data_IF_239966619543
#
_entry.id   IF_239966619543
#
_cell.length_a   1.000
_cell.length_b   1.000
_cell.length_c   1.000
_cell.angle_alpha   90.00
_cell.angle_beta   90.00
_cell.angle_gamma   90.00
#
_symmetry.space_group_name_H-M   'P 1'
#
loop_
_entity.id
_entity.type
_entity.pdbx_description
1 polymer ?
#
# COMPACT_ATOMS: atom_id res chain seq x y z
N UNK A 1 -31.69 8.25 -10.73
CA UNK A 1 -31.16 8.81 -10.16
C UNK A 1 -32.02 9.77 -9.14
N UNK A 2 -32.36 8.92 -7.99
CA UNK A 2 -32.63 9.33 -6.56
C UNK A 2 -32.79 9.11 -5.38
N UNK A 3 -31.31 9.06 -5.89
CA UNK A 3 -30.55 8.73 -4.28
C UNK A 3 -29.63 9.91 -4.40
N UNK A 4 -28.73 10.27 -5.00
CA UNK A 4 -27.40 10.77 -4.99
C UNK A 4 -27.61 12.31 -5.14
N UNK A 5 -28.69 13.29 -4.00
CA UNK A 5 -28.68 14.13 -3.28
C UNK A 5 -27.10 14.97 -2.29
N UNK A 6 -27.09 13.48 -1.94
CA UNK A 6 -25.22 13.96 -1.41
C UNK A 6 -24.10 14.44 -1.74
N UNK A 7 -23.45 13.78 -3.30
CA UNK A 7 -22.58 14.93 -3.61
C UNK A 7 -22.77 15.69 -4.48
N UNK A 8 -23.71 15.87 -5.13
CA UNK A 8 -23.98 17.42 -4.79
C UNK A 8 -24.83 18.49 -3.85
N UNK A 9 -23.89 19.16 -3.24
CA UNK A 9 -24.68 20.26 -2.40
C UNK A 9 -25.74 20.62 -2.79
N UNK A 10 -26.56 20.38 -1.51
CA UNK A 10 -27.99 20.28 -1.93
C UNK A 10 -28.71 22.20 -1.86
N UNK A 11 -27.52 23.17 -1.68
CA UNK A 11 -27.12 24.31 -2.38
C UNK A 11 -26.99 24.57 -3.36
N UNK A 12 -26.18 23.74 -4.84
CA UNK A 12 -26.19 23.88 -5.84
C UNK A 12 -27.36 23.69 -6.93
N UNK A 13 -28.52 22.78 -6.87
CA UNK A 13 -29.36 22.38 -7.31
C UNK A 13 -30.87 22.89 -6.52
N UNK A 14 -30.86 23.90 -6.00
CA UNK A 14 -31.78 23.89 -5.13
C UNK A 14 -32.92 23.09 -5.16
N UNK A 15 -32.73 21.73 -4.82
CA UNK A 15 -33.26 20.79 -5.02
C UNK A 15 -34.07 19.85 -3.40
N UNK A 16 -34.82 20.15 -2.81
CA UNK A 16 -34.97 19.44 -1.70
C UNK A 16 -35.86 18.38 -2.04
N UNK A 17 -34.39 17.52 -1.77
CA UNK A 17 -35.11 15.79 -2.08
C UNK A 17 -36.12 15.84 -0.95
N UNK A 18 -37.35 15.03 -1.25
CA UNK A 18 -38.58 14.74 -0.32
C UNK A 18 -38.60 13.30 0.07
N UNK A 19 -37.82 12.16 -0.51
CA UNK A 19 -37.31 10.88 -0.47
C UNK A 19 -36.40 10.61 -0.31
N UNK A 20 -35.45 10.62 1.35
CA UNK A 20 -34.79 9.89 1.59
C UNK A 20 -34.73 8.48 1.23
N UNK A 21 -33.00 7.61 0.76
CA UNK A 21 -33.25 6.75 0.52
C UNK A 21 -33.73 5.34 2.26
N UNK A 22 -34.13 4.29 1.28
CA UNK A 22 -35.06 3.38 2.20
C UNK A 22 -35.80 3.42 3.45
N UNK A 23 -36.40 5.27 3.21
CA UNK A 23 -37.65 5.32 3.99
C UNK A 23 -38.55 4.99 3.17
N UNK A 24 -40.06 5.05 3.96
CA UNK A 24 -41.51 4.19 3.15
C UNK A 24 -42.05 5.78 2.04
N UNK A 25 -41.33 6.79 1.72
CA UNK A 25 -41.62 8.07 0.76
C UNK A 25 -41.00 7.10 -0.50
N UNK A 26 -39.55 7.35 -0.06
CA UNK A 26 -38.37 6.73 -1.06
C UNK A 26 -38.89 5.48 -1.91
N UNK A 27 -39.87 4.05 -1.00
CA UNK A 27 -40.33 2.88 -1.90
C UNK A 27 -41.81 2.96 -2.35
N UNK A 28 -42.07 4.57 -1.57
CA UNK A 28 -43.64 4.53 -2.97
C UNK A 28 -43.30 5.43 -3.80
N UNK A 29 -41.87 5.71 -4.38
CA UNK A 29 -42.04 6.66 -5.24
C UNK A 29 -40.94 5.55 -6.29
N UNK A 30 -40.46 4.22 -5.57
CA UNK A 30 -39.83 3.42 -6.58
C UNK A 30 -41.17 2.31 -6.91
N UNK A 31 -42.73 2.50 -6.35
CA UNK A 31 -43.38 1.70 -7.03
C UNK A 31 -43.88 2.45 -8.17
N UNK A 32 -44.52 3.71 -7.98
CA UNK A 32 -44.95 4.61 -8.61
C UNK A 32 -44.20 4.44 -9.83
N UNK A 33 -42.74 4.49 -9.82
CA UNK A 33 -41.23 4.25 -11.12
C UNK A 33 -42.05 3.21 -11.48
N UNK A 34 -42.04 2.17 -11.13
CA UNK A 34 -42.01 0.73 -12.06
C UNK A 34 -43.80 0.38 -12.58
N UNK A 35 -44.50 1.12 -11.73
CA UNK A 35 -45.86 0.93 -12.51
C UNK A 35 -46.34 1.91 -13.85
N UNK A 36 -45.32 3.18 -13.72
CA UNK A 36 -45.14 3.72 -14.80
C UNK A 36 -44.40 3.06 -15.70
N UNK A 37 -43.17 2.59 -16.09
CA UNK A 37 -42.57 1.72 -16.53
C UNK A 37 -43.49 0.41 -17.21
N UNK A 38 -44.04 -0.64 -16.40
CA UNK A 38 -44.70 -1.31 -17.08
C UNK A 38 -45.85 -0.72 -17.91
N UNK A 39 -46.90 0.68 -18.16
CA UNK A 39 -47.20 0.75 -18.34
C UNK A 39 -47.25 1.15 -19.84
N UNK A 40 -45.73 1.81 -19.67
CA UNK A 40 -44.76 1.78 -20.60
C UNK A 40 -44.50 1.26 -21.61
N UNK A 41 -44.69 -0.21 -21.22
CA UNK A 41 -43.76 -1.05 -21.85
C UNK A 41 -42.37 -1.25 -22.28
N UNK A 42 -41.64 -0.11 -20.75
CA UNK A 42 -40.65 -0.10 -20.55
C UNK A 42 -39.82 -1.14 -19.74
N UNK A 43 -38.46 -1.36 -19.70
CA UNK A 43 -37.96 -2.37 -19.02
C UNK A 43 -37.01 -1.39 -18.00
N UNK A 44 -37.04 -1.61 -16.76
CA UNK A 44 -36.31 -0.81 -15.52
C UNK A 44 -35.37 -2.13 -14.73
N UNK A 45 -34.32 -1.08 -14.74
CA UNK A 45 -32.95 -1.74 -14.68
C UNK A 45 -32.57 -1.42 -12.77
N UNK A 46 -32.87 -1.74 -11.42
CA UNK A 46 -32.36 -0.84 -10.07
C UNK A 46 -30.97 -1.33 -9.96
N UNK A 47 -29.97 -0.41 -9.49
CA UNK A 47 -28.47 -0.66 -9.45
C UNK A 47 -28.70 -0.62 -7.91
N UNK A 48 -28.47 -1.93 -7.45
CA UNK A 48 -28.76 -1.78 -5.53
C UNK A 48 -27.78 -1.30 -4.84
N UNK A 49 -26.54 -0.68 -5.36
CA UNK A 49 -25.32 0.26 -5.03
C UNK A 49 -25.96 1.76 -5.14
N UNK A 50 -26.60 2.55 -4.16
CA UNK A 50 -26.04 3.90 -3.58
C UNK A 50 -24.41 4.47 -3.68
N UNK A 51 -24.04 4.73 -4.59
CA UNK A 51 -22.76 4.83 -4.74
C UNK A 51 -21.93 3.95 -4.54
N UNK A 52 -20.55 3.85 -3.41
CA UNK A 52 -20.36 3.08 -2.85
C UNK A 52 -20.98 2.22 -1.46
N UNK A 53 -22.05 2.35 -1.50
CA UNK A 53 -22.52 1.57 -0.26
C UNK A 53 -22.70 0.16 -0.35
N UNK A 54 -22.31 -0.72 -0.92
CA UNK A 54 -22.33 -1.86 -1.14
C UNK A 54 -22.11 -2.81 0.11
N UNK A 55 -21.30 -2.09 0.83
CA UNK A 55 -20.39 -2.78 2.37
C UNK A 55 -21.12 -2.46 3.28
N UNK A 56 -22.56 -2.20 2.99
CA UNK A 56 -23.40 -1.86 4.25
C UNK A 56 -23.70 0.04 4.74
N UNK A 57 -24.90 0.32 5.49
CA UNK A 57 -25.30 1.78 5.84
C UNK A 57 -24.72 1.93 7.04
N UNK A 58 -25.79 2.82 8.07
CA UNK A 58 -25.82 3.29 9.15
C UNK A 58 -26.34 2.16 10.35
N UNK A 59 -26.62 1.46 9.91
CA UNK A 59 -26.72 0.36 10.83
C UNK A 59 -26.00 -0.62 11.26
N UNK A 60 -24.44 -0.56 10.19
CA UNK A 60 -23.69 -1.89 10.28
C UNK A 60 -22.82 -1.17 11.72
N UNK A 61 -22.38 -1.91 12.50
CA UNK A 61 -21.62 -1.87 13.59
C UNK A 61 -20.20 -1.83 13.84
N UNK A 62 -19.21 -0.94 14.44
CA UNK A 62 -17.95 -1.69 14.04
C UNK A 62 -17.27 -2.65 13.95
N UNK A 63 -17.78 -3.67 14.80
CA UNK A 63 -17.62 -4.68 15.25
C UNK A 63 -18.09 -6.10 13.78
N UNK A 64 -18.69 -5.27 12.58
CA UNK A 64 -19.28 -5.99 11.71
C UNK A 64 -18.52 -5.16 10.90
N UNK A 65 -18.10 -4.45 10.79
CA UNK A 65 -17.44 -3.69 9.55
C UNK A 65 -15.58 -3.83 9.53
N UNK A 66 -15.72 -3.41 7.98
CA UNK A 66 -14.17 -4.19 7.54
C UNK A 66 -12.94 -3.95 8.79
N UNK A 67 -12.52 -5.20 9.20
CA UNK A 67 -11.30 -4.80 10.13
C UNK A 67 -9.91 -4.76 9.41
N UNK A 68 -9.19 -3.97 10.31
CA UNK A 68 -7.85 -4.04 10.05
C UNK A 68 -6.60 -4.73 11.49
N UNK A 69 -5.61 -5.57 11.12
CA UNK A 69 -5.00 -5.53 12.31
C UNK A 69 -3.80 -4.71 12.62
N UNK A 70 -4.04 -4.32 13.75
CA UNK A 70 -3.19 -3.10 14.49
C UNK A 70 -2.40 -3.49 15.14
N UNK A 71 -0.85 -3.12 15.75
CA UNK A 71 0.07 -3.72 17.11
C UNK A 71 0.54 -2.32 17.67
N UNK A 72 1.07 -2.12 18.70
CA UNK A 72 2.30 -2.14 19.79
C UNK A 72 2.90 -2.77 20.34
N UNK A 73 4.16 -2.19 20.32
CA UNK A 73 5.05 -3.06 20.53
C UNK A 73 5.90 -2.17 22.32
N UNK A 74 6.67 -2.65 22.86
CA UNK A 74 7.30 -2.14 24.03
C UNK A 74 9.15 -3.18 24.21
N UNK A 75 10.21 -2.51 24.21
CA UNK A 75 11.40 -3.33 24.88
C UNK A 75 11.44 -3.58 25.91
N UNK A 76 11.43 -4.54 26.87
CA UNK A 76 11.54 -4.67 28.52
C UNK A 76 12.81 -5.22 28.54
N UNK A 77 13.57 -5.40 29.85
CA UNK A 77 14.83 -5.94 30.22
C UNK A 77 14.17 -7.29 30.48
N UNK A 78 15.00 -8.56 30.55
CA UNK A 78 14.98 -9.78 30.96
C UNK A 78 14.57 -9.94 32.52
N UNK A 79 13.72 -10.65 33.01
CA UNK A 79 13.38 -10.61 34.21
C UNK A 79 12.21 -10.68 34.50
N UNK A 80 10.83 -10.84 35.79
CA UNK A 80 9.70 -10.39 35.48
C UNK A 80 9.08 -9.06 35.84
N UNK A 81 8.40 -8.97 35.04
CA UNK A 81 7.56 -7.78 34.63
C UNK A 81 6.30 -7.83 34.69
N UNK A 82 5.78 -6.68 35.35
CA UNK A 82 3.98 -6.50 35.16
C UNK A 82 3.95 -4.92 34.51
N UNK A 83 3.38 -5.26 33.47
CA UNK A 83 2.97 -3.74 32.86
C UNK A 83 1.45 -3.54 32.11
N UNK A 84 0.86 -2.80 32.10
CA UNK A 84 -0.07 -2.40 30.88
C UNK A 84 0.12 -2.27 29.94
N UNK A 85 0.32 -2.85 28.54
CA UNK A 85 0.32 -2.16 26.92
C UNK A 85 -0.48 -1.23 26.84
N UNK A 86 0.25 -0.36 26.56
CA UNK A 86 -1.10 0.80 25.82
C UNK A 86 -1.58 0.48 24.32
N UNK A 87 -2.64 0.40 24.15
CA UNK A 87 -3.90 0.44 23.12
C UNK A 87 -3.45 0.69 21.99
N UNK A 88 -3.20 -0.31 20.78
CA UNK A 88 -2.76 0.19 19.33
C UNK A 88 -3.80 1.70 19.03
N UNK A 89 -3.93 2.46 18.00
CA UNK A 89 -4.68 3.19 17.63
C UNK A 89 -6.07 2.08 16.79
N UNK A 90 -7.07 2.37 17.44
CA UNK A 90 -8.21 2.12 16.49
C UNK A 90 -9.45 2.97 16.32
N UNK A 91 -9.98 2.27 15.23
CA UNK A 91 -11.68 3.49 14.75
C UNK A 91 -13.12 3.39 15.19
N UNK A 92 -14.03 4.16 15.32
CA UNK A 92 -14.58 4.00 15.95
C UNK A 92 -15.16 3.10 17.63
N UNK A 93 -13.83 3.41 18.05
CA UNK A 93 -13.94 2.83 19.41
C UNK A 93 -13.82 1.29 19.85
N UNK A 94 -13.98 0.99 18.86
CA UNK A 94 -13.59 -0.89 18.89
C UNK A 94 -12.37 -1.14 18.59
N UNK A 95 -12.38 -2.31 19.64
CA UNK A 95 -11.04 -3.07 19.49
C UNK A 95 -10.86 -4.41 20.46
N UNK A 96 -10.27 -5.49 19.96
CA UNK A 96 -10.03 -6.63 20.04
C UNK A 96 -8.85 -7.05 20.19
N UNK A 97 -8.00 -7.59 21.20
CA UNK A 97 -6.86 -8.24 21.55
C UNK A 97 -7.03 -9.86 20.37
N UNK A 98 -6.37 -10.13 19.61
CA UNK A 98 -5.82 -10.91 19.28
C UNK A 98 -4.60 -11.96 19.77
N UNK A 99 -3.52 -11.50 20.34
CA UNK A 99 -2.84 -12.10 20.64
C UNK A 99 -1.49 -11.24 21.43
N UNK A 100 -0.57 -10.99 22.28
CA UNK A 100 0.41 -10.86 22.34
C UNK A 100 1.39 -11.86 22.72
N UNK A 101 2.51 -11.33 22.16
CA UNK A 101 3.97 -12.19 22.08
C UNK A 101 4.79 -11.75 22.91
N UNK A 102 5.72 -12.20 23.25
CA UNK A 102 7.00 -12.04 23.78
C UNK A 102 7.91 -12.44 23.02
N UNK A 103 9.07 -12.06 22.37
CA UNK A 103 10.11 -12.59 21.94
C UNK A 103 11.59 -11.88 22.11
N UNK A 104 12.34 -12.78 22.39
CA UNK A 104 13.54 -12.51 22.83
C UNK A 104 14.49 -11.62 21.68
N UNK A 105 14.84 -10.90 22.20
CA UNK A 105 15.63 -9.65 21.29
C UNK A 105 17.10 -10.13 21.00
N UNK A 106 17.55 -10.75 22.03
CA UNK A 106 18.97 -11.33 22.13
C UNK A 106 20.06 -9.92 22.32
N UNK A 107 21.29 -9.75 21.93
CA UNK A 107 22.15 -8.72 21.69
C UNK A 107 22.06 -7.72 20.84
N UNK A 108 20.73 -7.59 20.09
CA UNK A 108 20.65 -6.74 19.30
C UNK A 108 19.99 -5.02 20.10
N UNK A 109 21.00 -4.25 19.16
CA UNK A 109 20.82 -3.19 19.84
C UNK A 109 18.87 -2.23 19.50
N UNK A 110 19.10 -1.86 20.84
CA UNK A 110 17.38 -1.48 21.39
C UNK A 110 16.69 -0.60 19.65
N UNK A 111 18.10 0.45 19.47
CA UNK A 111 17.81 1.36 18.57
C UNK A 111 17.27 0.70 16.99
N UNK A 112 17.50 -0.86 16.48
CA UNK A 112 16.86 -1.33 15.80
C UNK A 112 15.54 -1.71 15.52
N UNK A 113 15.01 -1.18 17.15
CA UNK A 113 13.31 -2.40 17.09
C UNK A 113 12.32 -0.52 17.19
N UNK A 114 13.15 0.30 17.54
CA UNK A 114 12.75 1.62 16.99
C UNK A 114 11.62 1.63 16.49
N UNK A 115 10.78 0.72 15.91
CA UNK A 115 9.64 1.12 15.40
C UNK A 115 8.74 1.64 15.57
N UNK A 116 9.08 3.18 15.12
CA UNK A 116 7.62 3.93 15.42
C UNK A 116 6.55 3.41 14.00
N UNK A 117 5.37 3.15 14.60
CA UNK A 117 4.59 3.17 13.43
C UNK A 117 4.76 3.63 11.90
N UNK A 118 4.38 2.18 11.10
CA UNK A 118 4.65 3.20 9.74
C UNK A 118 6.03 3.85 8.98
N UNK A 119 7.39 3.66 10.47
CA UNK A 119 8.26 4.25 9.88
C UNK A 119 9.59 2.66 10.04
N UNK A 120 9.59 2.11 8.86
CA UNK A 120 11.66 1.74 8.94
C UNK A 120 11.76 2.77 8.55
N UNK A 121 13.12 2.52 9.84
CA UNK A 121 14.22 3.25 8.99
C UNK A 121 14.90 2.86 8.00
N UNK A 122 14.61 3.11 6.98
CA UNK A 122 15.13 2.24 5.54
C UNK A 122 16.31 3.25 5.87
N UNK A 123 17.38 2.26 6.09
CA UNK A 123 18.94 2.23 6.07
C UNK A 123 19.68 3.80 5.14
N UNK A 124 18.94 3.39 4.19
CA UNK A 124 19.30 4.27 3.00
C UNK A 124 18.47 5.26 1.79
N UNK A 125 18.61 6.16 1.69
CA UNK A 125 17.46 6.92 0.90
C UNK A 125 18.22 7.29 -0.90
N UNK A 126 17.47 6.99 -1.53
CA UNK A 126 17.77 7.65 -2.84
C UNK A 126 18.37 8.88 -2.96
N UNK A 127 17.46 9.60 -2.20
CA UNK A 127 17.95 11.09 -1.98
C UNK A 127 18.88 11.88 -1.39
N UNK A 128 20.12 11.03 -0.65
CA UNK A 128 21.43 10.91 -0.30
C UNK A 128 22.22 10.75 -1.59
N UNK A 129 22.67 11.96 -2.13
CA UNK A 129 23.78 12.06 -3.29
C UNK A 129 25.08 11.26 -2.87
N UNK A 130 25.36 10.82 -1.84
CA UNK A 130 26.95 10.74 -1.62
C UNK A 130 26.77 9.26 -1.82
N UNK A 131 25.64 8.35 -2.00
CA UNK A 131 25.58 6.72 -1.99
C UNK A 131 24.37 6.51 -3.07
N UNK A 132 24.11 7.48 -3.93
CA UNK A 132 23.42 7.11 -4.78
C UNK A 132 23.05 8.31 -6.11
N UNK A 133 22.67 7.20 -7.17
CA UNK A 133 23.42 8.03 -8.81
C UNK A 133 22.09 7.87 -9.46
N UNK A 134 21.34 8.54 -10.41
CA UNK A 134 20.77 7.44 -11.31
C UNK A 134 21.00 8.01 -13.03
N UNK A 135 20.16 7.69 -13.66
CA UNK A 135 20.43 7.87 -15.18
C UNK A 135 20.23 9.10 -15.18
N UNK A 136 20.37 9.56 -16.97
CA UNK A 136 19.98 10.96 -17.40
C UNK A 136 18.37 11.06 -17.58
N UNK A 137 17.99 9.89 -17.75
CA UNK A 137 16.10 10.29 -18.48
C UNK A 137 15.45 10.41 -16.93
N UNK A 138 16.01 10.23 -15.61
CA UNK A 138 15.43 10.75 -14.57
C UNK A 138 15.60 12.25 -14.32
N UNK A 139 14.22 13.05 -14.12
CA UNK A 139 14.88 14.09 -14.24
C UNK A 139 13.65 14.36 -12.33
N UNK A 140 13.90 15.17 -11.89
CA UNK A 140 13.53 15.60 -10.24
C UNK A 140 12.52 17.03 -10.91
N UNK A 141 11.47 16.85 -10.50
CA UNK A 141 10.69 18.23 -9.86
C UNK A 141 10.28 19.24 -8.94
N UNK A 142 9.99 20.54 -9.38
CA UNK A 142 10.15 21.50 -7.77
C UNK A 142 9.80 20.63 -6.53
N UNK A 143 9.29 19.37 -6.60
CA UNK A 143 8.75 19.02 -5.04
C UNK A 143 9.71 17.79 -5.01
N UNK A 144 10.89 17.62 -5.57
CA UNK A 144 11.32 16.56 -5.06
C UNK A 144 11.41 15.22 -5.72
N UNK A 145 9.95 14.78 -6.50
CA UNK A 145 9.59 13.82 -7.27
C UNK A 145 10.87 13.57 -8.26
N UNK A 146 11.25 12.26 -8.07
CA UNK A 146 11.79 11.49 -8.97
C UNK A 146 10.76 11.39 -10.42
N UNK A 147 11.04 11.23 -12.02
CA UNK A 147 10.23 11.66 -12.93
C UNK A 147 10.64 10.81 -14.01
N UNK A 148 10.25 9.86 -14.75
CA UNK A 148 10.89 9.32 -15.72
C UNK A 148 9.90 8.77 -16.79
N UNK A 149 9.97 8.67 -18.11
CA UNK A 149 8.81 8.44 -19.37
C UNK A 149 9.68 7.78 -20.28
N UNK A 150 10.73 7.32 -20.36
CA UNK A 150 11.73 6.23 -20.90
C UNK A 150 12.35 5.50 -19.36
N UNK A 151 13.30 4.28 -20.12
CA UNK A 151 13.99 3.43 -19.64
C UNK A 151 14.81 4.40 -18.79
N UNK A 152 14.83 3.90 -17.30
CA UNK A 152 15.83 4.41 -16.93
C UNK A 152 16.26 3.59 -15.29
N UNK A 153 17.03 4.09 -14.50
CA UNK A 153 17.75 3.11 -13.31
C UNK A 153 17.84 4.20 -12.42
N UNK A 154 17.92 4.10 -11.32
CA UNK A 154 18.25 4.36 -9.89
C UNK A 154 19.60 3.60 -9.39
N UNK A 155 20.62 3.81 -8.74
CA UNK A 155 21.80 3.16 -7.93
C UNK A 155 22.12 3.79 -6.62
N UNK A 156 22.46 2.46 -5.87
CA UNK A 156 22.97 2.58 -4.55
C UNK A 156 24.52 2.62 -4.88
N UNK A 157 25.65 2.92 -4.22
CA UNK A 157 27.04 2.55 -4.37
C UNK A 157 27.37 2.41 -2.99
N UNK A 158 27.82 1.42 -2.22
CA UNK A 158 28.33 1.34 -0.74
C UNK A 158 29.91 1.85 -0.92
N UNK A 159 30.76 1.77 0.05
CA UNK A 159 32.14 1.54 0.07
C UNK A 159 32.16 0.64 0.81
N UNK A 160 31.55 -0.27 1.66
CA UNK A 160 31.71 -1.68 1.60
C UNK A 160 30.50 -2.52 1.21
N UNK A 161 30.43 -3.68 0.92
CA UNK A 161 29.40 -4.39 0.76
C UNK A 161 28.55 -4.32 1.77
N UNK A 162 27.42 -3.85 1.33
CA UNK A 162 26.10 -4.18 2.52
C UNK A 162 25.23 -5.06 1.85
N UNK A 163 24.54 -5.67 3.37
CA UNK A 163 23.67 -6.49 3.38
C UNK A 163 22.54 -6.15 3.24
N UNK A 164 21.49 -6.48 2.25
CA UNK A 164 20.40 -5.32 1.90
C UNK A 164 19.02 -6.74 1.93
N UNK A 165 18.22 -6.57 2.37
CA UNK A 165 16.84 -7.44 3.02
C UNK A 165 15.36 -6.52 2.31
N UNK A 166 15.57 -5.66 2.05
CA UNK A 166 13.98 -5.18 1.32
C UNK A 166 14.70 -3.53 0.98
N UNK A 167 13.42 -3.35 -0.09
CA UNK A 167 13.52 -2.05 -0.53
C UNK A 167 11.97 -1.33 -0.22
N UNK A 168 11.92 -0.02 0.26
CA UNK A 168 10.89 0.57 1.03
C UNK A 168 10.89 1.76 -0.71
N UNK A 169 9.65 1.89 -1.05
CA UNK A 169 9.14 2.73 -2.23
C UNK A 169 7.94 3.95 -2.15
N UNK A 170 8.30 4.91 -2.00
CA UNK A 170 7.86 6.21 -1.50
C UNK A 170 6.63 6.71 -2.90
N UNK A 171 5.59 6.28 -3.26
CA UNK A 171 5.00 6.65 -4.53
C UNK A 171 4.58 8.22 -4.29
N UNK A 172 4.32 8.34 -5.50
CA UNK A 172 4.11 10.04 -5.86
C UNK A 172 2.70 9.50 -6.52
N UNK A 173 1.99 10.08 -5.25
CA UNK A 173 0.19 9.35 -5.29
C UNK A 173 0.20 8.03 -5.19
N UNK A 174 -1.11 7.48 -6.67
CA UNK A 174 -0.98 6.34 -6.76
C UNK A 174 -0.15 5.93 -7.78
N UNK A 175 0.66 5.90 -7.89
CA UNK A 175 1.89 5.85 -8.80
C UNK A 175 2.31 4.32 -9.09
N UNK A 176 2.24 3.28 -9.37
CA UNK A 176 2.03 2.00 -9.43
C UNK A 176 3.48 1.92 -10.21
N UNK A 177 3.76 2.62 -11.48
CA UNK A 177 5.17 2.58 -11.86
C UNK A 177 6.20 2.63 -11.58
N UNK A 178 6.25 3.19 -10.57
CA UNK A 178 7.57 3.36 -9.56
C UNK A 178 7.55 1.84 -8.43
N UNK A 179 6.87 0.85 -8.93
CA UNK A 179 7.38 0.09 -7.93
C UNK A 179 7.01 -1.05 -8.58
N UNK A 180 7.28 -0.93 -10.50
CA UNK A 180 8.05 -2.51 -11.02
C UNK A 180 9.60 -1.92 -11.34
N UNK A 181 10.15 -1.89 -10.04
CA UNK A 181 11.50 -1.78 -10.68
C UNK A 181 11.89 -3.52 -10.54
N UNK A 182 13.24 -3.61 -11.21
CA UNK A 182 13.72 -4.93 -11.59
C UNK A 182 15.41 -3.94 -10.53
N UNK A 183 14.94 -5.04 -9.42
CA UNK A 183 16.11 -4.74 -8.91
C UNK A 183 17.60 -5.93 -9.07
N UNK A 184 18.99 -5.21 -9.09
CA UNK A 184 20.09 -6.41 -9.63
C UNK A 184 21.04 -5.55 -8.88
N UNK A 185 22.00 -6.67 -8.46
CA UNK A 185 23.10 -6.47 -7.66
C UNK A 185 24.59 -6.24 -8.01
N UNK A 186 25.41 -5.77 -7.99
CA UNK A 186 26.88 -6.04 -8.23
C UNK A 186 28.03 -5.81 -7.29
N UNK A 187 29.26 -6.57 -7.01
CA UNK A 187 30.34 -5.83 -6.69
C UNK A 187 31.16 -5.26 -7.20
N UNK A 188 31.41 -5.06 -8.92
CA UNK A 188 32.35 -4.79 -9.37
C UNK A 188 31.81 -2.61 -9.96
N UNK A 189 30.08 -3.13 -10.07
CA UNK A 189 29.54 -1.98 -10.75
C UNK A 189 29.04 -2.08 -12.04
N UNK A 190 29.37 -3.25 -12.78
CA UNK A 190 29.71 -3.42 -14.54
C UNK A 190 28.88 -4.91 -14.53
N UNK A 191 29.10 -5.88 -14.06
CA UNK A 191 28.31 -7.15 -13.97
C UNK A 191 26.96 -7.16 -13.22
N UNK A 192 26.00 -6.76 -13.21
CA UNK A 192 24.77 -6.84 -12.55
C UNK A 192 24.21 -8.33 -12.51
N UNK A 193 23.75 -9.22 -11.09
CA UNK A 193 22.70 -10.37 -11.51
C UNK A 193 21.46 -9.91 -11.09
N UNK A 194 20.39 -10.19 -11.89
CA UNK A 194 19.14 -9.69 -11.10
C UNK A 194 18.90 -10.57 -9.87
N UNK A 195 18.30 -9.95 -9.04
CA UNK A 195 17.95 -10.43 -7.85
C UNK A 195 16.38 -10.37 -7.63
N UNK A 196 15.33 -9.73 -8.40
CA UNK A 196 13.94 -9.65 -8.11
C UNK A 196 12.95 -8.57 -9.06
N UNK A 197 12.50 -8.84 -9.95
CA UNK A 197 11.24 -8.13 -10.22
C UNK A 197 10.17 -8.09 -9.37
N UNK A 198 10.10 -6.13 -8.78
CA UNK A 198 9.09 -5.99 -7.88
C UNK A 198 7.67 -5.94 -8.66
N UNK A 199 6.85 -6.41 -7.95
CA UNK A 199 5.72 -6.63 -8.18
C UNK A 199 4.36 -5.88 -7.84
N UNK A 200 3.74 -5.09 -7.98
CA UNK A 200 3.44 -3.81 -7.45
C UNK A 200 1.99 -4.50 -6.78
N UNK A 201 1.44 -3.93 -5.58
CA UNK A 201 0.42 -4.49 -4.90
C UNK A 201 -0.78 -4.19 -5.50
N UNK A 202 -1.98 -4.41 -5.79
CA UNK A 202 -2.98 -3.91 -6.06
C UNK A 202 -3.33 -2.91 -5.36
N UNK A 203 -3.28 -1.17 -6.26
CA UNK A 203 -3.83 -0.62 -5.57
C UNK A 203 -4.56 0.53 -6.12
N UNK A 204 -5.77 0.89 -5.49
CA UNK A 204 -7.13 1.79 -5.65
C UNK A 204 -6.10 2.97 -5.84
N UNK A 205 -7.42 3.75 -6.48
CA UNK A 205 -6.78 6.02 -6.00
C UNK A 205 -7.03 6.00 -4.59
N UNK A 206 -7.79 5.16 -3.79
CA UNK A 206 -7.61 5.55 -2.40
C UNK A 206 -6.74 5.16 -1.69
N UNK A 207 -5.60 4.26 -2.16
CA UNK A 207 -4.43 4.05 -1.08
C UNK A 207 -3.44 5.00 -1.35
N UNK A 208 -3.63 6.31 -1.57
CA UNK A 208 -2.77 7.72 -1.62
C UNK A 208 -1.88 7.67 -0.65
N UNK A 209 -0.63 7.70 -0.85
CA UNK A 209 0.40 8.33 0.15
C UNK A 209 1.08 7.27 1.21
N UNK A 210 0.84 5.82 0.60
CA UNK A 210 1.02 5.16 1.32
C UNK A 210 2.47 4.34 0.41
N UNK A 211 3.64 4.04 1.51
CA UNK A 211 4.58 3.32 1.27
C UNK A 211 4.59 1.71 0.93
N UNK A 212 5.07 1.55 -0.48
CA UNK A 212 5.01 0.07 -0.39
C UNK A 212 6.62 -0.71 -0.19
N UNK A 213 6.37 -1.58 0.55
CA UNK A 213 7.82 -2.54 1.46
C UNK A 213 8.04 -4.01 0.50
N UNK A 214 9.07 -4.09 0.28
CA UNK A 214 9.44 -5.53 -0.85
C UNK A 214 10.79 -5.95 0.12
N UNK A 215 9.97 -7.65 0.12
CA UNK A 215 11.47 -7.83 0.38
C UNK A 215 11.72 -8.49 -0.66
N UNK A 216 13.56 -8.48 -0.78
CA UNK A 216 14.23 -9.16 -1.75
C UNK A 216 15.28 -10.46 -1.25
N UNK A 217 15.94 -11.30 -2.15
CA UNK A 217 16.81 -12.23 -1.29
C UNK A 217 17.72 -11.76 -0.38
N UNK A 218 18.25 -11.93 0.84
CA UNK A 218 19.21 -11.45 1.14
C UNK A 218 20.85 -11.25 1.25
N UNK A 219 21.09 -10.16 0.53
CA UNK A 219 22.22 -9.85 -0.42
C UNK A 219 23.05 -8.24 -0.11
N UNK A 220 24.31 -9.30 0.38
CA UNK A 220 25.40 -8.48 0.25
C UNK A 220 26.23 -8.13 -0.91
N UNK A 221 26.33 -7.02 -1.28
CA UNK A 221 26.90 -5.90 -2.30
C UNK A 221 27.09 -4.99 -2.27
N UNK A 222 27.89 -4.78 -2.86
CA UNK A 222 28.68 -3.13 -3.70
C UNK A 222 27.48 -1.74 -3.76
N UNK A 223 26.92 -2.65 -4.71
CA UNK A 223 26.12 -2.35 -6.06
C UNK A 223 24.90 -2.47 -5.74
N UNK A 224 23.37 -1.79 -5.73
CA UNK A 224 22.34 -2.17 -6.04
C UNK A 224 21.41 -0.76 -6.99
N UNK A 225 21.31 -2.21 -8.28
CA UNK A 225 20.35 -0.91 -9.22
C UNK A 225 19.08 -1.51 -9.48
N UNK A 226 18.15 -0.61 -9.62
CA UNK A 226 16.63 -0.69 -9.83
C UNK A 226 16.46 -0.17 -11.34
N UNK A 227 16.21 -0.82 -12.21
CA UNK A 227 15.90 -0.38 -13.38
C UNK A 227 14.28 0.00 -13.77
N UNK A 228 13.52 0.94 -14.31
CA UNK A 228 12.51 0.86 -15.01
C UNK A 228 12.46 1.15 -16.44
N UNK A 229 11.44 0.39 -16.94
CA UNK A 229 11.02 0.46 -18.41
C UNK A 229 9.67 0.94 -18.56
N UNK A 230 9.36 1.63 -19.35
CA UNK A 230 7.51 1.75 -19.59
C UNK A 230 7.09 0.79 -20.55
N UNK A 231 7.69 -0.09 -20.88
CA UNK A 231 6.95 -1.56 -21.64
C UNK A 231 6.02 -2.49 -20.53
N UNK A 232 5.20 -2.59 -21.39
CA UNK A 232 4.08 -3.26 -20.67
C UNK A 232 3.00 -3.31 -19.86
N UNK A 233 2.02 -3.94 -19.90
CA UNK A 233 0.37 -3.85 -19.53
C UNK A 233 1.01 -3.83 -17.63
N UNK A 234 0.40 -3.23 -16.53
CA UNK A 234 0.38 -3.40 -15.13
C UNK A 234 -0.35 -4.81 -14.88
N UNK A 235 0.53 -5.94 -14.27
CA UNK A 235 -0.45 -6.96 -13.41
C UNK A 235 -1.74 -5.83 -12.69
N UNK A 236 -2.70 -6.47 -12.37
CA UNK A 236 -3.41 -6.29 -11.66
C UNK A 236 -3.71 -4.18 -11.73
N UNK A 237 -3.90 -3.73 -12.95
CA UNK A 237 -4.33 -2.27 -13.17
C UNK A 237 -5.61 -2.70 -13.55
N UNK A 238 -6.36 -3.17 -12.79
CA UNK A 238 -8.35 -3.14 -12.59
C UNK A 238 -8.29 -1.88 -13.02
N UNK A 239 -7.52 -0.73 -12.68
CA UNK A 239 -8.60 0.53 -12.71
C UNK A 239 -8.15 1.27 -14.19
N UNK A 240 -9.20 0.80 -15.05
CA UNK A 240 -9.74 1.58 -16.21
C UNK A 240 -9.12 2.24 -17.10
N UNK A 241 -8.46 3.55 -15.77
CA UNK A 241 -7.76 4.90 -16.24
C UNK A 241 -6.10 4.40 -16.38
N UNK A 242 -5.46 3.46 -15.27
CA UNK A 242 -3.44 2.99 -15.62
C UNK A 242 -4.18 2.53 -17.26
N UNK A 243 -4.74 1.91 -17.74
CA UNK A 243 -4.74 1.47 -19.13
C UNK A 243 -4.81 2.02 -20.36
N UNK A 244 -5.03 3.01 -20.01
CA UNK A 244 -4.87 4.87 -20.77
C UNK A 244 -4.16 5.15 -20.93
N UNK A 245 -3.48 5.34 -19.60
CA UNK A 245 -2.14 6.52 -19.66
C UNK A 245 -1.34 5.88 -20.35
N UNK A 246 -0.21 6.92 -20.71
CA UNK A 246 1.22 6.51 -20.75
C UNK A 246 2.00 6.22 -19.54
N UNK A 247 2.52 5.16 -19.85
CA UNK A 247 3.36 4.61 -18.58
C UNK A 247 4.40 5.72 -17.80
N UNK A 248 4.44 6.75 -16.66
CA UNK A 248 5.44 7.03 -16.34
C UNK A 248 6.14 7.02 -15.16
N UNK A 249 6.71 7.07 -15.07
CA UNK A 249 7.52 6.49 -13.03
C UNK A 249 7.22 7.68 -12.44
N UNK A 250 7.11 8.00 -11.22
CA UNK A 250 6.76 9.12 -10.23
C UNK A 250 7.24 8.49 -8.72
N UNK A 251 8.31 9.26 -8.44
CA UNK A 251 8.43 8.07 -7.43
C UNK A 251 8.86 9.81 -6.38
N UNK A 252 8.97 9.45 -5.12
CA UNK A 252 9.50 10.62 -3.74
C UNK A 252 10.40 9.83 -3.10
N UNK A 253 10.43 8.32 -2.82
CA UNK A 253 11.92 7.85 -2.49
C UNK A 253 12.21 6.48 -2.91
N UNK A 254 13.14 6.13 -2.80
CA UNK A 254 13.34 4.45 -2.69
C UNK A 254 14.46 4.75 -2.06
N UNK A 255 14.50 3.36 -0.67
CA UNK A 255 14.94 3.30 0.60
C UNK A 255 15.40 1.75 0.88
N UNK A 256 16.67 1.33 1.09
CA UNK A 256 17.11 0.21 1.24
C UNK A 256 16.98 -0.06 2.90
N UNK A 257 16.46 -1.58 3.19
CA UNK A 257 16.47 -1.70 4.86
C UNK A 257 17.67 -2.73 4.96
N UNK A 258 18.21 -2.80 6.02
CA UNK A 258 19.35 -3.54 6.21
C UNK A 258 18.68 -4.89 7.33
N UNK A 259 17.69 -4.83 7.70
CA UNK A 259 16.50 -5.84 8.37
C UNK A 259 15.70 -6.28 7.48
N UNK A 260 15.73 -7.55 7.90
CA UNK A 260 14.54 -8.79 7.56
C UNK A 260 13.34 -7.78 7.69
N UNK A 261 12.27 -8.09 6.81
CA UNK A 261 10.68 -7.17 6.75
C UNK A 261 10.03 -8.52 5.90
N UNK A 262 8.54 -8.34 5.82
CA UNK A 262 7.54 -9.22 5.61
C UNK A 262 7.01 -8.36 4.31
N UNK A 263 7.43 -9.24 3.22
CA UNK A 263 6.96 -8.66 1.96
C UNK A 263 5.83 -7.92 1.68
N UNK A 264 5.25 -6.78 1.32
CA UNK A 264 3.80 -6.37 1.32
C UNK A 264 2.71 -6.02 2.41
N UNK A 265 4.08 -5.98 3.49
CA UNK A 265 3.30 -5.86 4.95
C UNK A 265 2.29 -5.16 5.15
N UNK A 266 2.13 -3.87 4.39
CA UNK A 266 1.50 -2.99 4.54
C UNK A 266 -0.22 -3.40 3.75
N UNK A 267 -0.23 -4.31 3.02
CA UNK A 267 -1.08 -4.54 2.10
C UNK A 267 -1.57 -5.75 3.20
N UNK A 268 -1.04 -6.55 3.34
CA UNK A 268 -1.25 -7.90 4.36
C UNK A 268 -1.62 -7.62 6.26
N UNK A 269 -1.45 -6.87 6.33
CA UNK A 269 -2.16 -5.99 8.04
C UNK A 269 -3.47 -5.11 7.11
N UNK A 270 -4.12 -4.65 6.18
CA UNK A 270 -4.84 -4.28 5.69
C UNK A 270 -4.73 -2.56 5.82
N UNK A 271 -3.39 -2.21 5.97
CA UNK A 271 -3.01 -0.42 6.09
C UNK A 271 -3.44 -0.20 4.48
N UNK A 272 -3.30 -0.55 3.64
CA UNK A 272 -3.89 -0.20 2.30
C UNK A 272 -5.64 -0.98 1.45
N UNK A 273 -5.94 -0.42 1.07
CA UNK A 273 -7.23 -1.22 1.12
C UNK A 273 -7.44 -2.34 -0.13
N UNK A 274 -6.50 -2.62 -0.96
CA UNK A 274 -6.14 -3.79 -1.67
C UNK A 274 -5.18 -4.58 -1.77
N UNK A 275 -4.91 -5.77 -1.69
CA UNK A 275 -3.69 -6.57 -1.24
C UNK A 275 -4.24 -7.61 -3.11
N UNK A 276 -2.94 -7.44 -3.71
CA UNK A 276 -2.53 -8.35 -5.00
C UNK A 276 -2.78 -10.02 -4.59
N UNK A 277 -3.65 -10.27 -4.81
CA UNK A 277 -3.84 -12.20 -4.81
C UNK A 277 -2.76 -12.91 -4.83
N UNK A 278 -1.94 -12.41 -5.65
CA UNK A 278 -0.62 -13.39 -6.01
C UNK A 278 0.29 -12.77 -4.61
N UNK A 279 -0.34 -12.15 -3.66
CA UNK A 279 0.94 -11.61 -2.46
C UNK A 279 0.79 -12.96 -1.35
N UNK A 280 -0.51 -13.04 -1.69
CA UNK A 280 -1.45 -14.27 -1.05
C UNK A 280 -0.65 -15.89 -0.47
N UNK A 281 0.30 -16.07 -1.65
CA UNK A 281 0.32 -17.46 -2.09
C UNK A 281 1.70 -17.62 -2.20
N UNK A 282 2.48 -16.79 -2.03
CA UNK A 282 4.36 -17.14 -1.97
C UNK A 282 4.87 -16.76 -0.32
N UNK A 283 4.16 -16.59 0.39
CA UNK A 283 5.12 -16.69 2.40
C UNK A 283 5.72 -18.10 1.96
N UNK A 284 6.86 -18.15 1.62
CA UNK A 284 7.61 -19.06 1.68
C UNK A 284 7.85 -18.92 3.01
N UNK A 285 7.22 -20.25 3.80
CA UNK A 285 7.18 -19.94 5.20
C UNK A 285 8.50 -20.74 5.46
N UNK A 286 9.24 -21.62 4.71
CA UNK A 286 10.12 -22.33 5.05
C UNK A 286 11.39 -21.23 5.25
N UNK A 287 11.94 -20.56 4.80
CA UNK A 287 12.80 -18.93 5.19
C UNK A 287 12.56 -18.91 6.77
N UNK A 288 11.87 -19.05 7.16
CA UNK A 288 12.20 -19.23 8.87
C UNK A 288 13.91 -19.68 9.85
N UNK A 289 14.45 -20.14 8.76
CA UNK A 289 15.98 -21.07 9.81
C UNK A 289 16.39 -19.37 9.28
N UNK A 290 16.32 -18.47 8.37
CA UNK A 290 17.15 -17.28 8.20
C UNK A 290 16.75 -16.09 9.04
N UNK A 291 16.01 -16.34 9.74
CA UNK A 291 15.59 -15.30 10.83
C UNK A 291 16.17 -15.39 11.93
N UNK A 292 16.32 -16.22 12.50
CA UNK A 292 16.67 -16.87 13.61
C UNK A 292 17.97 -17.50 13.97
N UNK A 293 18.94 -17.45 12.51
CA UNK A 293 20.03 -18.12 12.82
C UNK A 293 21.55 -17.46 12.61
N UNK A 294 21.22 -16.25 13.33
CA UNK A 294 22.37 -15.47 13.64
C UNK A 294 21.97 -14.49 15.60
#
# INVERSE_FOLDING_TARGET
MLSDAHSWSKEQLDLKGQADALTPNFWKMVDIALAQADSLGLEMGIHVCDGFALAGGPWIKPEESMQKIVFCDTIVRGGHHQFIMKKPEHNAGYYEDIAVYAIPVGDLNPEIFAYRYGAFQAAYSIKDKRQATYSSEVTTNDKGVFCADKHCWFQYEFENPTLVFNVEIEPSGTNIQCQRLLVKASDDGVNFRVLKQLTPPRQGWQNTGYNTTFSIPPTQAKYFRFEWTPEGTEPGAEDLDAAKWKPVLRMKDLRLGTLPVIDNWEGKTGLVWRVSPADTVDVDLRRRDHIYSQ
#
